data_IF_171304609326
#
_entry.id   IF_171304609326
#
_cell.length_a   1.000
_cell.length_b   1.000
_cell.length_c   1.000
_cell.angle_alpha   90.00
_cell.angle_beta   90.00
_cell.angle_gamma   90.00
#
_symmetry.space_group_name_H-M   'P 1'
#
loop_
_entity.id
_entity.type
_entity.pdbx_description
1 polymer ?
#
# COMPACT_ATOMS: atom_id res chain seq x y z
N UNK A 1 -11.95 9.67 -9.09
CA UNK A 1 -11.29 9.80 -7.73
C UNK A 1 -9.91 8.90 -7.43
N UNK A 2 -9.43 8.91 -6.37
CA UNK A 2 -8.36 7.74 -6.30
C UNK A 2 -7.63 8.38 -4.96
N UNK A 3 -7.70 6.74 -4.54
CA UNK A 3 -7.01 6.46 -3.06
C UNK A 3 -5.95 5.55 -2.82
N UNK A 4 -4.76 5.72 -2.11
CA UNK A 4 -3.59 5.18 -2.17
C UNK A 4 -3.73 4.26 -1.13
N UNK A 5 -3.67 2.60 -0.92
CA UNK A 5 -3.58 2.47 0.86
C UNK A 5 -2.35 1.23 0.94
N UNK A 6 -2.01 1.34 2.21
CA UNK A 6 -0.90 0.82 2.63
C UNK A 6 -0.98 -0.88 2.52
N UNK A 7 -0.23 -1.95 3.45
CA UNK A 7 -0.06 -3.23 3.17
C UNK A 7 -1.13 -3.80 4.05
N UNK A 8 -1.37 -3.01 4.61
CA UNK A 8 -2.33 -3.81 5.44
C UNK A 8 -3.57 -3.97 5.07
N UNK A 9 -4.01 -2.18 4.39
CA UNK A 9 -5.39 -2.82 3.90
C UNK A 9 -5.69 -2.95 2.54
N UNK A 10 -4.17 -3.31 1.81
CA UNK A 10 -4.05 -4.16 0.59
C UNK A 10 -4.72 -5.70 1.03
N UNK A 11 -4.13 -5.98 2.14
CA UNK A 11 -3.98 -7.71 2.62
C UNK A 11 -5.57 -7.48 3.04
N UNK A 12 -6.49 -6.79 3.52
CA UNK A 12 -7.65 -6.94 3.92
C UNK A 12 -8.42 -6.77 2.21
N UNK A 13 -8.49 -5.95 1.60
CA UNK A 13 -8.48 -5.78 0.06
C UNK A 13 -8.50 -7.48 -0.42
N UNK A 14 -7.54 -8.21 -0.73
CA UNK A 14 -7.31 -9.06 -0.90
C UNK A 14 -7.82 -10.14 -0.37
N UNK A 15 -8.50 -9.92 0.86
CA UNK A 15 -8.97 -11.11 2.00
C UNK A 15 -10.35 -10.98 1.61
N UNK A 16 -10.88 -10.22 0.74
CA UNK A 16 -12.80 -9.95 0.45
C UNK A 16 -13.00 -8.73 1.05
N UNK A 17 -12.41 -7.34 2.02
CA UNK A 17 -13.18 -6.53 2.40
C UNK A 17 -12.49 -5.58 1.35
N UNK A 18 -13.93 -4.79 1.76
CA UNK A 18 -14.00 -3.56 0.36
C UNK A 18 -12.58 -2.86 1.18
N UNK A 19 -12.10 -1.76 0.22
CA UNK A 19 -11.48 -0.64 0.09
C UNK A 19 -12.09 0.55 1.19
N UNK A 20 -11.27 1.14 1.37
CA UNK A 20 -11.83 2.23 2.14
C UNK A 20 -12.65 2.92 1.65
N UNK A 21 -12.27 3.52 0.25
CA UNK A 21 -13.76 4.20 -0.20
C UNK A 21 -13.85 3.67 -1.40
N UNK A 22 -14.99 2.74 -1.63
CA UNK A 22 -15.45 1.90 -2.41
C UNK A 22 -16.02 2.63 -3.81
N UNK A 23 -15.81 2.33 -4.47
CA UNK A 23 -16.24 2.97 -6.00
C UNK A 23 -14.98 4.14 -6.31
N UNK A 24 -14.11 4.53 -5.84
CA UNK A 24 -12.76 5.03 -6.45
C UNK A 24 -11.96 3.82 -6.71
N UNK A 25 -11.33 4.28 -7.24
CA UNK A 25 -9.59 3.81 -8.26
C UNK A 25 -8.63 3.47 -6.69
N UNK A 26 -8.36 2.25 -6.45
CA UNK A 26 -7.18 1.94 -5.43
C UNK A 26 -6.21 1.47 -6.24
N UNK A 27 -5.41 2.44 -5.31
CA UNK A 27 -4.05 2.05 -5.54
C UNK A 27 -2.87 1.77 -4.98
N UNK A 28 -1.96 1.19 -4.70
CA UNK A 28 -0.97 0.78 -3.60
C UNK A 28 0.52 0.94 -4.12
N UNK A 29 1.58 0.86 -3.49
CA UNK A 29 3.11 1.43 -3.83
C UNK A 29 4.10 -0.06 -4.29
N UNK A 30 4.54 -0.54 -4.79
CA UNK A 30 5.81 -1.22 -5.19
C UNK A 30 6.21 -1.97 -3.82
N UNK A 31 6.45 -0.43 -2.83
CA UNK A 31 7.18 -1.20 -1.92
C UNK A 31 6.23 -1.79 -1.22
N UNK A 32 4.67 -1.96 -0.52
CA UNK A 32 3.86 -1.95 0.04
C UNK A 32 3.53 -3.50 -0.41
N UNK A 33 3.45 -3.87 -1.63
CA UNK A 33 2.81 -4.83 -2.08
C UNK A 33 3.95 -5.77 -1.72
N UNK A 34 5.48 -5.32 -2.25
CA UNK A 34 6.43 -6.32 -2.19
C UNK A 34 6.59 -6.77 -0.35
N UNK A 35 6.49 -6.10 0.10
CA UNK A 35 6.33 -6.14 1.37
C UNK A 35 4.97 -7.12 1.99
N UNK A 36 4.30 -6.80 1.44
CA UNK A 36 3.04 -7.64 1.81
C UNK A 36 3.00 -9.40 1.37
N UNK A 37 3.61 -9.59 -0.34
CA UNK A 37 3.89 -10.32 -0.69
C UNK A 37 5.21 -11.17 0.65
N UNK A 38 5.99 -10.33 0.73
CA UNK A 38 7.21 -11.17 1.94
C UNK A 38 6.58 -11.65 2.78
N UNK A 39 5.72 -11.10 3.29
CA UNK A 39 4.76 -10.98 4.73
C UNK A 39 4.46 -12.78 4.64
N UNK A 40 3.31 -13.31 3.76
CA UNK A 40 3.04 -13.91 3.45
C UNK A 40 3.36 -15.62 2.68
N UNK A 41 4.21 -14.64 1.76
CA UNK A 41 4.61 -16.28 1.16
C UNK A 41 5.67 -16.88 1.39
N UNK A 42 6.84 -15.89 2.23
CA UNK A 42 7.83 -16.09 3.17
C UNK A 42 7.34 -16.64 4.92
N UNK A 43 6.03 -16.65 4.85
CA UNK A 43 5.65 -16.90 6.20
C UNK A 43 5.73 -18.28 6.87
N UNK A 44 6.85 -18.31 8.09
CA UNK A 44 7.44 -19.57 8.65
C UNK A 44 5.59 -20.18 9.94
N UNK A 45 6.84 -20.31 11.02
CA UNK A 45 6.33 -20.56 11.86
C UNK A 45 5.41 -19.07 12.97
N UNK A 46 6.19 -18.08 12.54
CA UNK A 46 5.66 -16.98 13.11
C UNK A 46 5.03 -15.50 12.22
N UNK A 47 3.59 -16.09 12.41
CA UNK A 47 2.80 -14.56 11.43
C UNK A 47 2.76 -13.36 11.94
N UNK A 48 3.10 -12.71 11.19
CA UNK A 48 2.82 -11.27 11.71
C UNK A 48 1.60 -10.74 11.51
N UNK A 49 1.54 -9.57 11.56
CA UNK A 49 0.28 -8.70 11.66
C UNK A 49 -0.36 -8.41 10.26
N UNK A 50 1.04 -8.94 9.39
CA UNK A 50 0.24 -8.60 7.83
C UNK A 50 -0.06 -10.38 6.97
N UNK A 51 0.72 -11.39 7.68
CA UNK A 51 0.68 -12.81 7.75
C UNK A 51 -0.36 -13.33 8.16
N UNK A 52 -0.49 -13.48 9.60
CA UNK A 52 -1.32 -13.76 10.16
C UNK A 52 -2.98 -13.60 9.56
N UNK A 53 -3.28 -12.82 9.59
CA UNK A 53 -4.73 -12.75 8.84
C UNK A 53 -5.45 -13.42 7.18
N UNK A 54 -3.88 -13.72 6.44
CA UNK A 54 -4.23 -15.20 5.86
C UNK A 54 -4.00 -16.06 5.95
N UNK A 55 -3.37 -16.72 7.27
CA UNK A 55 -3.22 -17.87 7.88
C UNK A 55 -4.30 -18.33 8.40
N UNK A 56 -5.00 -17.78 9.07
CA UNK A 56 -6.52 -18.16 9.65
C UNK A 56 -7.22 -18.30 8.75
N UNK A 57 -7.76 -17.81 7.41
CA UNK A 57 -8.38 -17.95 6.81
C UNK A 57 -8.57 -19.55 6.39
N UNK A 58 -10.09 -20.11 6.29
CA UNK A 58 -10.28 -21.24 5.95
C UNK A 58 -9.53 -21.57 4.28
N UNK A 59 -9.17 -23.01 4.11
CA UNK A 59 -8.23 -23.55 2.81
C UNK A 59 -8.80 -22.57 1.46
N UNK A 60 -10.13 -22.66 1.64
CA UNK A 60 -10.66 -22.34 0.41
C UNK A 60 -10.23 -20.72 0.03
N UNK A 61 -10.68 -19.99 0.63
CA UNK A 61 -10.11 -18.22 1.16
C UNK A 61 -9.26 -18.14 1.01
N UNK A 62 -8.32 -18.61 2.12
CA UNK A 62 -7.10 -18.77 1.81
C UNK A 62 -6.09 -18.87 0.56
N UNK A 63 -6.50 -19.78 -0.19
CA UNK A 63 -5.86 -20.30 -1.91
C UNK A 63 -6.31 -18.91 -2.45
N UNK A 64 -7.50 -18.53 -2.42
CA UNK A 64 -8.32 -17.66 -2.97
C UNK A 64 -7.37 -16.27 -2.91
N UNK A 65 -7.43 -15.88 -2.13
CA UNK A 65 -6.60 -14.56 -0.82
C UNK A 65 -5.16 -14.40 -1.34
N UNK A 66 -4.30 -15.50 -1.48
CA UNK A 66 -2.72 -15.94 -2.09
C UNK A 66 -2.86 -16.11 -3.37
N UNK A 67 -3.75 -16.73 -4.48
CA UNK A 67 -3.69 -16.40 -5.22
C UNK A 67 -4.04 -14.72 -6.07
N UNK A 68 -4.66 -13.84 -5.25
CA UNK A 68 -4.68 -12.72 -5.99
C UNK A 68 -3.72 -11.92 -5.49
N UNK A 69 -3.12 -12.15 -4.42
CA UNK A 69 -1.83 -11.67 -3.85
C UNK A 69 -0.36 -12.04 -4.99
N UNK A 70 -0.20 -13.26 -5.82
CA UNK A 70 0.24 -13.66 -6.97
C UNK A 70 -0.01 -12.97 -7.82
N UNK A 71 -1.37 -12.47 -8.27
CA UNK A 71 -1.75 -11.86 -9.61
C UNK A 71 -3.14 -11.18 -8.93
N UNK A 72 -2.01 -10.09 -8.55
CA UNK A 72 -2.56 -8.63 -8.41
C UNK A 72 -4.07 -8.41 -9.25
N UNK A 73 -5.35 -8.38 -8.61
CA UNK A 73 -6.10 -7.76 -9.82
C UNK A 73 -5.97 -7.04 -10.38
N UNK A 74 -6.43 -6.46 -11.57
CA UNK A 74 -6.37 -5.25 -12.25
C UNK A 74 -6.97 -3.94 -11.75
N UNK A 75 -8.17 -3.84 -11.18
CA UNK A 75 -8.58 -3.15 -10.22
C UNK A 75 -7.62 -2.31 -9.36
N UNK A 76 -6.80 -2.74 -9.07
CA UNK A 76 -5.44 -2.35 -7.86
C UNK A 76 -4.30 -1.86 -8.76
N UNK A 77 -4.22 -0.64 -8.70
CA UNK A 77 -3.08 0.22 -9.67
C UNK A 77 -1.66 0.11 -8.97
N UNK A 78 -1.26 -0.25 -9.71
CA UNK A 78 0.80 0.63 -8.81
C UNK A 78 1.01 1.35 -10.06
N UNK A 79 1.65 2.59 -9.74
CA UNK A 79 2.65 3.53 -10.23
C UNK A 79 3.81 3.09 -10.68
N UNK A 80 3.96 2.41 -11.86
CA UNK A 80 5.63 2.50 -11.79
C UNK A 80 6.52 3.53 -11.38
N UNK A 81 7.97 2.76 -10.81
CA UNK A 81 8.96 3.78 -10.51
C UNK A 81 9.54 4.41 -11.75
N UNK A 82 9.71 3.81 -13.07
CA UNK A 82 9.59 4.85 -13.96
C UNK A 82 8.75 5.89 -14.39
N UNK A 83 7.96 6.21 -13.81
CA UNK A 83 7.25 7.70 -13.81
C UNK A 83 7.32 8.00 -12.41
N UNK A 84 7.84 7.29 -11.63
CA UNK A 84 7.74 7.88 -10.08
C UNK A 84 8.82 8.64 -9.84
N UNK A 85 10.11 8.12 -10.55
CA UNK A 85 11.80 7.87 -10.21
C UNK A 85 12.00 9.22 -9.81
N UNK A 86 12.14 10.33 -11.51
CA UNK A 86 12.24 11.47 -11.56
C UNK A 86 11.74 12.51 -10.44
N UNK A 87 10.21 12.26 -9.96
CA UNK A 87 9.76 12.95 -8.84
C UNK A 87 9.99 12.61 -7.63
N UNK A 88 10.79 11.65 -7.17
CA UNK A 88 11.11 11.22 -5.98
C UNK A 88 12.75 11.43 -5.99
N UNK A 89 13.61 12.14 -6.84
CA UNK A 89 14.48 12.41 -7.18
C UNK A 89 14.44 13.79 -6.36
N UNK A 90 13.08 14.99 -6.83
CA UNK A 90 13.11 16.05 -6.66
C UNK A 90 12.15 16.39 -4.97
N UNK A 91 11.72 14.98 -4.68
CA UNK A 91 10.78 15.17 -3.27
C UNK A 91 12.01 14.64 -2.29
N UNK A 92 12.93 14.10 -2.78
CA UNK A 92 14.53 13.62 -1.78
C UNK A 92 15.39 14.93 -1.15
N UNK A 93 15.03 15.80 -2.44
CA UNK A 93 15.72 17.05 -1.58
C UNK A 93 14.81 17.79 -0.34
N UNK A 94 13.45 17.78 -0.13
CA UNK A 94 12.84 18.04 0.78
C UNK A 94 12.56 17.67 1.72
N UNK A 95 12.33 16.15 1.77
CA UNK A 95 11.91 14.85 3.06
C UNK A 95 12.92 13.92 2.81
N UNK A 96 13.50 14.08 4.22
CA UNK A 96 14.05 12.52 4.54
C UNK A 96 12.92 11.35 4.90
N UNK A 97 12.69 10.52 3.81
CA UNK A 97 11.90 9.80 4.10
C UNK A 97 12.85 8.13 3.71
N UNK A 98 12.51 7.13 4.20
CA UNK A 98 12.93 6.02 3.84
C UNK A 98 12.76 5.22 2.58
N UNK A 99 12.80 4.91 1.78
CA UNK A 99 12.50 4.01 0.29
C UNK A 99 11.01 3.90 0.36
N UNK A 100 10.29 2.87 1.20
CA UNK A 100 8.85 3.05 1.35
C UNK A 100 7.93 4.50 1.30
N UNK A 101 8.66 5.06 2.07
CA UNK A 101 7.85 6.55 2.37
C UNK A 101 8.18 7.30 1.38
N UNK A 102 9.18 7.57 0.95
CA UNK A 102 9.39 8.26 -0.46
C UNK A 102 8.63 7.99 -1.85
N UNK A 103 8.71 6.57 -2.05
CA UNK A 103 7.65 5.85 -3.18
C UNK A 103 6.12 6.54 -2.79
N UNK A 104 5.46 6.56 -1.10
CA UNK A 104 4.03 6.83 -1.34
C UNK A 104 3.95 8.36 -1.62
N UNK A 105 4.87 8.74 -1.07
CA UNK A 105 4.57 10.44 -1.04
C UNK A 105 4.71 10.71 -2.79
N UNK A 106 5.62 10.27 -3.57
CA UNK A 106 5.63 10.68 -4.81
C UNK A 106 4.26 9.82 -5.25
N UNK A 107 4.18 8.81 -5.17
CA UNK A 107 2.68 8.40 -5.75
C UNK A 107 1.45 9.08 -5.52
N UNK A 108 1.26 9.69 -4.02
CA UNK A 108 0.44 10.72 -3.77
C UNK A 108 0.14 11.91 -4.66
N UNK A 109 1.16 13.17 -4.63
CA UNK A 109 1.84 13.39 -5.59
C UNK A 109 1.22 13.56 -7.12
N UNK A 110 1.96 12.46 -7.64
CA UNK A 110 1.79 11.66 -8.74
C UNK A 110 0.13 11.78 -9.29
N UNK A 111 -0.56 10.80 -8.94
CA UNK A 111 -1.97 10.99 -8.86
C UNK A 111 -3.01 11.61 -8.07
N UNK A 112 -2.40 12.54 -7.76
CA UNK A 112 -3.52 13.66 -6.19
C UNK A 112 -4.46 12.75 -5.66
N UNK A 113 -3.48 12.21 -5.05
CA UNK A 113 -4.36 11.09 -4.26
C UNK A 113 -4.57 11.24 -2.79
N UNK A 114 -5.51 11.03 -2.19
CA UNK A 114 -5.00 10.85 -0.84
C UNK A 114 -5.13 9.31 -0.30
N UNK A 115 -4.17 9.23 0.63
CA UNK A 115 -3.51 8.00 1.41
C UNK A 115 -4.00 7.50 2.78
N UNK A 116 -4.61 6.04 2.81
CA UNK A 116 -4.77 5.55 3.89
C UNK A 116 -3.84 4.82 4.37
N UNK A 117 -3.92 4.79 5.61
CA UNK A 117 -2.80 3.99 6.69
C UNK A 117 -3.62 3.27 8.14
N UNK A 118 -2.89 2.31 8.31
CA UNK A 118 -3.19 1.22 9.05
C UNK A 118 -2.08 1.92 10.41
N UNK A 119 -1.09 2.33 9.94
CA UNK A 119 0.19 2.42 11.04
C UNK A 119 -0.03 3.95 10.73
N UNK A 120 0.56 4.81 12.46
CA UNK A 120 1.15 6.52 12.33
C UNK A 120 1.76 6.94 11.50
N UNK A 121 3.33 6.32 11.32
CA UNK A 121 3.38 6.90 10.35
C UNK A 121 4.03 8.50 9.96
N UNK A 122 4.91 8.69 11.35
CA UNK A 122 4.32 10.50 11.99
C UNK A 122 5.44 11.25 10.38
N UNK A 123 6.58 10.97 9.84
CA UNK A 123 7.70 11.57 8.70
C UNK A 123 6.44 11.38 7.65
N UNK A 124 5.99 10.42 7.36
CA UNK A 124 5.40 10.19 5.56
C UNK A 124 4.10 11.00 5.68
N UNK A 125 3.60 11.39 7.00
CA UNK A 125 2.05 12.12 7.38
C UNK A 125 2.48 13.94 6.99
N UNK A 126 3.59 13.78 7.97
CA UNK A 126 4.43 15.04 8.06
C UNK A 126 4.66 15.80 6.41
N UNK A 127 4.99 15.00 5.45
CA UNK A 127 5.86 14.89 4.33
C UNK A 127 4.06 15.21 3.01
N UNK A 128 3.45 14.49 3.11
CA UNK A 128 1.86 14.44 2.67
C UNK A 128 1.50 15.41 3.06
N UNK A 129 1.65 15.99 4.54
CA UNK A 129 1.14 17.83 4.55
C UNK A 129 1.60 18.67 4.13
N UNK A 130 3.00 18.79 4.26
CA UNK A 130 3.75 19.87 3.25
C UNK A 130 3.81 19.98 1.73
N UNK A 131 3.30 18.47 1.18
CA UNK A 131 2.78 18.44 -0.11
C UNK A 131 1.31 18.74 -0.59
N UNK A 132 0.26 19.22 0.67
CA UNK A 132 -1.04 19.31 0.38
C UNK A 132 -1.49 17.77 -0.13
N UNK A 133 -0.95 17.08 0.82
CA UNK A 133 -1.99 15.39 0.07
C UNK A 133 -2.69 14.99 1.71
N UNK A 134 -4.19 14.76 1.43
CA UNK A 134 -4.80 14.05 2.53
C UNK A 134 -4.13 12.71 2.84
N UNK A 135 -4.57 12.53 4.24
CA UNK A 135 -4.14 11.01 4.88
C UNK A 135 -5.23 10.87 5.80
N UNK A 136 -5.60 9.37 5.89
CA UNK A 136 -6.28 8.90 6.88
C UNK A 136 -5.48 7.94 7.60
N UNK A 137 -5.18 8.02 9.09
CA UNK A 137 -5.13 6.88 10.12
C UNK A 137 -5.81 6.34 10.36
N UNK A 138 -6.83 4.53 10.20
CA UNK A 138 -7.96 4.02 10.20
C UNK A 138 -7.66 2.93 11.20
#
# INVERSE_FOLDING_TARGET
>A
MTHIVDDQHLGAILRGDDPPRPGEAVYTTGCWYVRLCHAVLSATERAGSLSAPFATLPDSLRRRATGALLELPPEIGLVSLRELGPLIGRLRRRHQLNVLGIEVLAAAVYLGADVYLCAPAPRLRAALDAEGRTHVVT
#
